data_IF_032584651567
#
_entry.id   IF_032584651567
#
_cell.length_a   1.000
_cell.length_b   1.000
_cell.length_c   1.000
_cell.angle_alpha   90.00
_cell.angle_beta   90.00
_cell.angle_gamma   90.00
#
_symmetry.space_group_name_H-M   'P 1'
#
loop_
_entity.id
_entity.type
_entity.pdbx_description
1 polymer ?
#
# COMPACT_ATOMS: atom_id res chain seq x y z
N UNK A 1 -18.52 -9.04 13.42
CA UNK A 1 -17.54 -9.42 13.08
C UNK A 1 -16.13 -8.17 13.22
N UNK A 2 -16.31 -7.98 14.32
CA UNK A 2 -15.29 -7.07 14.93
C UNK A 2 -13.79 -7.03 14.53
N UNK A 3 -13.12 -6.48 13.74
CA UNK A 3 -12.08 -6.03 13.50
C UNK A 3 -11.04 -5.15 14.51
N UNK A 4 -10.22 -6.22 15.36
CA UNK A 4 -9.25 -5.63 16.25
C UNK A 4 -8.20 -4.85 15.85
N UNK A 5 -8.37 -3.36 15.58
CA UNK A 5 -7.12 -3.04 14.79
C UNK A 5 -5.82 -2.84 15.98
N UNK A 6 -4.70 -4.07 15.55
CA UNK A 6 -3.91 -4.01 16.21
C UNK A 6 -2.95 -2.98 16.11
N UNK A 7 -2.49 -1.79 16.92
CA UNK A 7 -1.15 -0.74 16.77
C UNK A 7 0.12 -1.13 16.75
N UNK A 8 0.50 -0.30 16.18
CA UNK A 8 1.74 -0.65 15.31
C UNK A 8 2.93 0.68 15.71
N UNK A 9 4.29 0.46 15.77
CA UNK A 9 5.37 1.55 16.02
C UNK A 9 5.83 1.09 15.02
N UNK A 10 5.83 2.07 14.09
CA UNK A 10 7.25 3.09 12.98
C UNK A 10 8.14 3.87 13.66
N UNK A 11 9.04 3.52 13.09
CA UNK A 11 10.05 5.36 12.69
C UNK A 11 10.07 5.37 11.34
N UNK A 12 10.38 6.45 11.26
CA UNK A 12 9.78 7.52 10.28
C UNK A 12 11.20 8.45 10.69
N UNK A 13 12.19 9.12 9.53
CA UNK A 13 12.99 10.30 9.13
C UNK A 13 12.39 11.50 9.79
N UNK A 14 13.12 12.10 10.54
CA UNK A 14 12.74 13.69 10.88
C UNK A 14 11.90 14.47 9.46
N UNK A 15 12.56 14.71 8.61
CA UNK A 15 12.01 15.18 7.40
C UNK A 15 10.38 14.24 6.70
N UNK A 16 10.41 13.46 7.13
CA UNK A 16 9.25 12.90 6.94
C UNK A 16 7.85 12.81 7.95
N UNK A 17 8.49 12.83 9.34
CA UNK A 17 7.47 13.27 10.18
C UNK A 17 7.07 14.69 10.12
N UNK A 18 7.65 16.28 9.86
CA UNK A 18 7.30 17.01 9.48
C UNK A 18 6.23 17.53 8.36
N UNK A 19 7.03 16.63 7.21
CA UNK A 19 5.82 16.35 6.39
C UNK A 19 4.12 16.09 6.83
N UNK A 20 4.55 15.02 7.31
CA UNK A 20 3.28 13.95 7.92
C UNK A 20 2.20 15.02 8.76
N UNK A 21 3.27 15.45 9.92
CA UNK A 21 2.63 17.16 10.64
C UNK A 21 2.31 17.93 10.08
N UNK A 22 2.43 18.36 9.02
CA UNK A 22 2.13 19.63 8.14
C UNK A 22 0.43 19.42 7.55
N UNK A 23 0.25 18.14 7.16
CA UNK A 23 -0.70 17.92 6.52
C UNK A 23 -1.94 16.78 7.15
N UNK A 24 -0.94 16.83 8.57
CA UNK A 24 -2.45 16.23 9.61
C UNK A 24 -3.56 16.96 10.23
N UNK A 25 -3.45 18.07 10.08
CA UNK A 25 -4.07 19.12 11.03
C UNK A 25 -4.63 18.42 11.82
N UNK A 26 -6.10 18.56 12.11
CA UNK A 26 -6.44 17.38 13.17
C UNK A 26 -6.98 16.24 13.54
N UNK A 27 -6.41 15.54 12.09
CA UNK A 27 -6.39 14.10 11.94
C UNK A 27 -5.71 13.53 12.77
N UNK A 28 -5.66 11.98 12.69
CA UNK A 28 -4.64 11.00 13.70
C UNK A 28 -3.93 10.53 12.23
N UNK A 29 -2.76 10.30 12.83
CA UNK A 29 -1.00 10.16 12.08
C UNK A 29 -1.51 9.06 11.19
N UNK A 30 -2.44 7.96 11.65
CA UNK A 30 -3.39 6.86 10.81
C UNK A 30 -4.17 6.96 9.81
N UNK A 31 -5.07 7.64 9.75
CA UNK A 31 -6.01 8.06 9.16
C UNK A 31 -4.89 8.95 7.63
N UNK A 32 -4.07 9.57 8.32
CA UNK A 32 -3.27 10.62 7.00
C UNK A 32 -2.96 9.52 6.39
N UNK A 33 -1.84 8.25 7.34
CA UNK A 33 -1.56 7.66 6.23
C UNK A 33 -2.23 6.23 5.58
N UNK A 34 -3.64 6.16 6.06
CA UNK A 34 -4.71 5.72 4.95
C UNK A 34 -5.15 6.65 4.40
N UNK A 35 -5.01 7.18 4.41
CA UNK A 35 -5.63 8.37 3.07
C UNK A 35 -4.83 8.44 1.92
N UNK A 36 -3.16 8.23 2.58
CA UNK A 36 -2.14 8.82 1.12
C UNK A 36 -1.93 7.40 0.72
N UNK A 37 -1.80 6.27 1.11
CA UNK A 37 -2.03 4.57 0.78
C UNK A 37 -3.24 4.59 -0.01
N UNK A 38 -4.58 5.48 0.09
CA UNK A 38 -5.61 4.71 -1.00
C UNK A 38 -5.13 6.01 -1.84
N UNK A 39 -5.22 7.07 -1.98
CA UNK A 39 -4.70 8.10 -3.12
C UNK A 39 -3.82 7.57 -3.89
N UNK A 40 -2.81 6.94 -3.17
CA UNK A 40 -2.09 6.05 -4.01
C UNK A 40 -2.41 4.91 -4.73
N UNK A 41 -3.15 3.98 -4.13
CA UNK A 41 -3.83 2.70 -4.93
C UNK A 41 -4.98 3.22 -5.85
N UNK A 42 -5.51 4.39 -5.77
CA UNK A 42 -6.08 4.99 -6.25
C UNK A 42 -5.57 5.38 -7.85
N UNK A 43 -4.71 6.71 -7.54
CA UNK A 43 -4.07 6.89 -8.46
C UNK A 43 -3.45 5.90 -9.12
N UNK A 44 -2.89 4.88 -8.85
CA UNK A 44 -2.46 2.99 -9.67
C UNK A 44 -3.55 2.65 -10.18
N UNK A 45 -4.74 2.64 -9.64
CA UNK A 45 -6.07 2.31 -10.18
C UNK A 45 -6.43 2.75 -11.01
N UNK A 46 -6.80 4.33 -11.57
CA UNK A 46 -7.17 4.98 -12.34
C UNK A 46 -5.67 4.73 -13.22
N UNK A 47 -4.72 4.88 -13.32
CA UNK A 47 -3.22 5.04 -14.41
C UNK A 47 -3.60 3.56 -14.84
N UNK A 48 -3.77 2.38 -13.71
CA UNK A 48 -4.23 1.26 -13.93
C UNK A 48 -5.25 1.37 -15.26
N UNK A 49 -6.94 1.29 -14.85
CA UNK A 49 -7.93 1.86 -15.94
C UNK A 49 -7.18 2.68 -17.11
N UNK A 50 -6.91 3.85 -16.78
CA UNK A 50 -6.03 4.44 -18.39
C UNK A 50 -5.24 3.57 -19.21
N UNK A 51 -4.18 2.75 -18.57
CA UNK A 51 -3.71 1.62 -19.22
C UNK A 51 -4.29 0.70 -19.96
N UNK A 52 -5.37 -0.24 -19.26
CA UNK A 52 -5.93 -1.28 -19.28
C UNK A 52 -7.38 -0.95 -19.79
N UNK A 53 -7.89 0.11 -19.87
CA UNK A 53 -9.04 0.54 -20.52
C UNK A 53 -8.92 0.25 -22.40
N UNK A 54 -7.29 0.66 -22.60
CA UNK A 54 -6.85 0.36 -24.00
C UNK A 54 -6.31 -1.17 -24.16
N UNK A 55 -6.63 -2.55 -23.11
CA UNK A 55 -6.09 -3.63 -23.08
C UNK A 55 -7.42 -4.33 -22.58
N UNK A 56 -7.76 -5.56 -23.66
CA UNK A 56 -8.92 -6.27 -22.88
C UNK A 56 -9.16 -7.09 -21.61
N UNK A 57 -10.45 -7.24 -21.25
CA UNK A 57 -10.62 -7.97 -20.16
C UNK A 57 -9.78 -9.09 -19.58
N UNK A 58 -9.21 -9.66 -20.82
CA UNK A 58 -8.23 -11.02 -20.47
C UNK A 58 -6.68 -10.61 -20.22
N UNK A 59 -6.09 -9.43 -20.89
CA UNK A 59 -4.96 -8.84 -20.36
C UNK A 59 -4.97 -8.30 -19.80
N UNK A 60 -5.92 -7.91 -19.00
CA UNK A 60 -5.93 -7.14 -17.63
C UNK A 60 -5.99 -8.52 -16.47
N UNK A 61 -6.82 -9.55 -16.73
CA UNK A 61 -6.61 -10.23 -15.11
C UNK A 61 -5.74 -11.37 -15.05
N UNK A 62 -4.79 -11.39 -16.27
CA UNK A 62 -3.45 -11.93 -16.86
C UNK A 62 -2.41 -10.93 -16.02
N UNK A 63 -2.25 -9.62 -16.27
CA UNK A 63 -1.51 -9.14 -15.42
C UNK A 63 -1.50 -8.71 -13.72
N UNK A 64 -3.24 -8.50 -13.69
CA UNK A 64 -3.46 -8.52 -12.39
C UNK A 64 -3.35 -9.94 -11.24
N UNK A 65 -3.22 -11.17 -12.11
CA UNK A 65 -2.87 -12.27 -11.40
C UNK A 65 -0.85 -11.95 -11.28
N UNK A 66 -0.39 -11.53 -12.49
CA UNK A 66 1.19 -11.53 -12.35
C UNK A 66 1.73 -10.69 -10.89
N UNK A 67 0.68 -9.54 -10.52
CA UNK A 67 1.04 -8.79 -9.57
C UNK A 67 0.67 -8.96 -8.30
N UNK A 68 -0.39 -9.79 -8.04
CA UNK A 68 -0.35 -10.65 -6.94
C UNK A 68 0.54 -11.70 -6.44
N UNK A 69 0.86 -12.64 -7.88
CA UNK A 69 2.04 -13.40 -7.42
C UNK A 69 3.33 -12.43 -7.31
N UNK A 70 3.58 -11.71 -7.75
CA UNK A 70 5.13 -10.40 -7.50
C UNK A 70 5.09 -9.90 -6.10
N UNK A 71 3.40 -10.07 -5.42
CA UNK A 71 3.33 -9.51 -3.80
C UNK A 71 3.42 -10.79 -2.87
N UNK A 72 2.89 -12.17 -3.33
CA UNK A 72 3.56 -13.01 -2.19
C UNK A 72 4.48 -13.72 -2.58
N UNK A 73 5.76 -13.03 -3.66
CA UNK A 73 7.08 -13.76 -3.17
C UNK A 73 7.90 -12.93 -2.32
N UNK A 74 7.41 -11.35 -2.60
CA UNK A 74 8.20 -10.62 -1.74
C UNK A 74 7.07 -10.56 -0.26
N UNK A 75 6.48 -10.99 0.10
CA UNK A 75 6.14 -11.76 1.50
C UNK A 75 7.24 -12.51 2.01
N UNK A 76 7.19 -13.56 0.66
CA UNK A 76 7.36 -15.05 1.24
C UNK A 76 9.41 -14.62 1.60
N UNK A 77 9.68 -13.80 0.56
CA UNK A 77 10.62 -13.02 0.60
C UNK A 77 11.60 -12.54 1.92
N UNK A 78 10.52 -11.95 2.14
CA UNK A 78 10.04 -10.63 3.94
C UNK A 78 10.48 -11.92 4.98
N UNK A 79 9.48 -12.96 5.01
CA UNK A 79 9.50 -13.85 5.94
C UNK A 79 10.65 -14.62 6.30
N UNK A 80 11.59 -15.06 4.92
CA UNK A 80 12.26 -15.64 5.30
C UNK A 80 13.37 -14.64 5.90
N UNK A 81 13.52 -13.80 5.77
CA UNK A 81 14.65 -12.75 6.16
C UNK A 81 15.14 -12.75 8.09
N UNK A 82 13.09 -12.34 8.47
CA UNK A 82 13.17 -12.29 9.93
C UNK A 82 12.89 -13.93 10.79
N UNK A 83 12.85 -15.10 10.20
CA UNK A 83 12.62 -16.13 10.44
C UNK A 83 13.89 -16.94 11.06
N UNK A 84 15.11 -16.44 11.08
CA UNK A 84 16.10 -16.67 11.72
C UNK A 84 16.26 -15.76 13.09
N UNK A 85 15.77 -16.10 14.24
CA UNK A 85 16.04 -15.30 15.41
C UNK A 85 15.48 -16.48 16.77
#
# INVERSE_FOLDING_TARGET
MYTVYRMKTIMVRDDVYKKLLEIKGEKSFSQIIDELIEESLSVRRRKMERYFGTLGEDDAEAWLREIGNMRKKADESINRKFGHH
#
